data_IF_129560553246
#
_entry.id   IF_129560553246
#
_cell.length_a   1.000
_cell.length_b   1.000
_cell.length_c   1.000
_cell.angle_alpha   90.00
_cell.angle_beta   90.00
_cell.angle_gamma   90.00
#
_symmetry.space_group_name_H-M   'P 1'
#
loop_
_entity.id
_entity.type
_entity.pdbx_description
1 polymer ?
#
# COMPACT_ATOMS: atom_id res chain seq x y z
N UNK A 1 31.96 7.91 -9.82
CA UNK A 1 30.44 8.20 -8.80
C UNK A 1 29.44 8.32 -9.71
N UNK A 2 28.64 7.50 -9.50
CA UNK A 2 27.25 8.68 -9.91
C UNK A 2 26.94 9.40 -9.13
N UNK A 3 26.57 10.35 -9.90
CA UNK A 3 26.61 11.65 -9.39
C UNK A 3 24.90 11.63 -8.48
N UNK A 4 24.79 11.88 -7.33
CA UNK A 4 23.65 11.68 -6.03
C UNK A 4 22.80 12.87 -6.52
N UNK A 5 21.69 12.25 -7.16
CA UNK A 5 20.58 13.47 -7.33
C UNK A 5 19.80 13.79 -6.34
N UNK A 6 20.17 15.25 -6.12
CA UNK A 6 19.83 15.95 -4.91
C UNK A 6 18.87 17.27 -5.42
N UNK A 7 18.04 17.40 -4.50
CA UNK A 7 17.61 18.94 -4.52
C UNK A 7 18.26 19.98 -3.94
N UNK A 8 18.40 20.98 -4.37
CA UNK A 8 18.46 22.48 -3.95
C UNK A 8 19.11 22.60 -2.04
N UNK A 9 17.92 21.74 -1.02
CA UNK A 9 18.72 21.29 -0.07
C UNK A 9 19.13 20.28 0.44
N UNK A 10 20.11 19.29 -0.53
CA UNK A 10 21.02 17.97 -0.58
C UNK A 10 20.04 17.24 0.14
N UNK A 11 18.72 16.96 -0.21
CA UNK A 11 18.08 15.64 -0.29
C UNK A 11 17.95 15.16 -1.08
N UNK A 12 18.01 13.84 -1.08
CA UNK A 12 18.19 13.04 -1.97
C UNK A 12 16.69 13.51 -3.17
N UNK A 13 16.77 13.44 -4.65
CA UNK A 13 16.10 13.37 -5.45
C UNK A 13 16.28 11.86 -6.19
N UNK A 14 15.02 11.47 -5.71
CA UNK A 14 14.86 9.72 -6.39
C UNK A 14 14.05 10.14 -7.90
N UNK A 15 14.89 11.09 -8.57
CA UNK A 15 14.37 11.33 -10.03
C UNK A 15 14.72 10.09 -10.54
N UNK A 16 14.77 8.73 -10.58
CA UNK A 16 15.20 7.82 -11.18
C UNK A 16 13.61 7.12 -11.39
N UNK A 17 13.36 7.21 -13.05
CA UNK A 17 11.55 6.26 -12.83
C UNK A 17 11.70 5.35 -12.44
N UNK A 18 10.43 4.90 -12.13
CA UNK A 18 10.20 3.33 -11.42
C UNK A 18 9.00 2.43 -12.33
N UNK A 19 8.60 1.39 -12.26
CA UNK A 19 7.94 0.58 -12.74
C UNK A 19 6.56 0.95 -11.92
N UNK A 20 5.64 -0.05 -11.96
CA UNK A 20 4.23 -0.09 -11.06
C UNK A 20 4.49 -0.41 -9.48
N UNK A 21 5.26 -1.58 -9.88
CA UNK A 21 5.54 -2.03 -8.19
C UNK A 21 6.75 -1.00 -7.33
N UNK A 22 7.59 0.19 -7.74
CA UNK A 22 8.14 1.49 -7.24
C UNK A 22 9.32 0.82 -7.44
N UNK A 23 10.04 -0.23 -8.25
CA UNK A 23 11.56 -0.21 -8.29
C UNK A 23 12.18 0.23 -9.52
N UNK A 24 13.32 1.05 -8.89
CA UNK A 24 14.27 2.18 -9.98
C UNK A 24 14.36 1.40 -11.37
N UNK A 25 13.94 1.82 -12.41
CA UNK A 25 14.47 2.24 -13.61
C UNK A 25 15.77 2.14 -14.31
N UNK A 26 16.29 2.07 -15.61
CA UNK A 26 17.45 2.96 -15.69
C UNK A 26 16.87 4.61 -16.24
N UNK A 27 18.21 4.94 -16.23
CA UNK A 27 17.27 6.86 -16.67
C UNK A 27 17.00 6.67 -18.06
N UNK A 28 16.29 7.44 -18.65
CA UNK A 28 15.35 7.58 -20.07
C UNK A 28 14.41 6.61 -19.94
N UNK A 29 14.20 5.48 -19.46
CA UNK A 29 12.96 4.61 -19.46
C UNK A 29 11.89 5.03 -19.15
N UNK A 30 10.40 4.79 -19.82
CA UNK A 30 9.27 5.36 -19.19
C UNK A 30 8.94 4.67 -17.64
N UNK A 31 8.78 5.52 -16.69
CA UNK A 31 8.39 4.75 -15.48
C UNK A 31 6.78 5.44 -15.12
N UNK A 32 6.08 4.27 -14.43
CA UNK A 32 4.67 4.85 -14.02
C UNK A 32 4.76 6.06 -12.94
N UNK A 33 3.87 6.80 -13.48
CA UNK A 33 3.99 8.02 -12.19
C UNK A 33 3.40 7.24 -10.99
N UNK A 34 4.06 7.68 -9.56
CA UNK A 34 3.34 7.63 -7.94
C UNK A 34 2.27 7.93 -8.27
N UNK A 35 1.36 7.70 -7.19
CA UNK A 35 0.34 8.85 -6.70
C UNK A 35 0.52 10.10 -5.97
N UNK A 36 0.18 11.04 -6.06
CA UNK A 36 0.29 12.38 -5.83
C UNK A 36 0.27 12.62 -4.13
N UNK A 37 1.37 12.58 -3.74
CA UNK A 37 1.52 12.95 -2.46
C UNK A 37 0.58 13.80 -1.30
N UNK A 38 0.42 13.17 -0.32
CA UNK A 38 -0.29 14.77 0.76
C UNK A 38 -1.71 15.02 -0.16
N UNK A 39 -2.38 13.58 -0.62
CA UNK A 39 -3.94 13.82 -1.09
C UNK A 39 -4.98 13.35 0.07
N UNK A 40 -5.55 14.42 0.41
CA UNK A 40 -6.65 14.20 1.33
C UNK A 40 -7.62 13.42 0.62
N UNK A 41 -8.08 12.64 0.82
CA UNK A 41 -8.85 11.49 0.51
C UNK A 41 -9.82 11.31 1.54
N UNK A 42 -11.07 11.38 1.59
CA UNK A 42 -12.35 10.33 2.37
C UNK A 42 -11.97 9.38 2.94
N UNK A 43 -12.27 8.85 3.62
CA UNK A 43 -12.19 6.99 4.47
C UNK A 43 -12.72 5.91 2.58
N UNK A 44 -13.87 6.71 2.11
CA UNK A 44 -14.51 5.71 1.22
C UNK A 44 -13.88 6.26 -0.22
N UNK A 45 -13.49 7.06 -0.39
CA UNK A 45 -12.42 7.12 -1.17
C UNK A 45 -11.08 6.99 -1.43
N UNK A 46 -10.49 6.88 -0.29
CA UNK A 46 -9.29 5.94 -0.03
C UNK A 46 -9.43 4.48 -0.69
N UNK A 47 -10.27 3.93 0.55
CA UNK A 47 -10.79 2.32 0.00
C UNK A 47 -11.13 1.99 -1.49
N UNK A 48 -12.04 2.96 -2.29
CA UNK A 48 -12.27 2.86 -3.49
C UNK A 48 -11.46 2.82 -4.54
N UNK A 49 -10.07 4.06 -4.05
CA UNK A 49 -8.92 4.07 -4.88
C UNK A 49 -8.08 3.17 -4.64
N UNK A 50 -8.24 2.37 -3.45
CA UNK A 50 -7.04 1.42 -3.02
C UNK A 50 -7.15 0.00 -4.23
N UNK A 51 -9.09 -0.10 -4.08
CA UNK A 51 -9.42 -1.28 -4.52
C UNK A 51 -9.41 -1.13 -5.91
N UNK A 52 -9.45 0.04 -6.66
CA UNK A 52 -8.86 0.28 -8.31
C UNK A 52 -7.70 -0.04 -8.52
N UNK A 53 -6.85 -0.02 -7.78
CA UNK A 53 -5.60 0.06 -7.72
C UNK A 53 -4.89 -1.55 -7.63
N UNK A 54 -5.21 -1.76 -6.68
CA UNK A 54 -4.90 -3.41 -6.17
C UNK A 54 -5.38 -4.32 -7.60
N UNK A 55 -7.13 -4.10 -8.20
CA UNK A 55 -7.25 -4.14 -9.38
C UNK A 55 -6.58 -4.54 -10.38
N UNK A 56 -5.63 -3.23 -11.03
CA UNK A 56 -4.77 -3.07 -11.87
C UNK A 56 -3.65 -3.80 -11.54
N UNK A 57 -3.16 -4.66 -10.84
CA UNK A 57 -2.18 -4.93 -10.14
C UNK A 57 -0.74 -3.98 -9.51
N UNK A 58 -1.40 -2.87 -9.26
CA UNK A 58 -0.51 -1.79 -8.63
C UNK A 58 -0.35 -1.44 -7.11
N UNK A 59 -0.11 -2.57 -6.49
CA UNK A 59 -0.21 -2.54 -4.86
C UNK A 59 0.79 -1.66 -4.26
N UNK A 60 1.93 -1.26 -4.77
CA UNK A 60 2.82 -0.17 -4.55
C UNK A 60 1.62 1.05 -4.50
N UNK A 61 1.25 1.92 -5.40
CA UNK A 61 0.25 2.70 -5.98
C UNK A 61 -1.12 2.39 -4.43
N UNK A 62 -1.25 1.25 -4.10
CA UNK A 62 -2.68 1.36 -3.25
C UNK A 62 -2.19 1.27 -1.66
N UNK A 63 -0.68 0.75 -1.78
CA UNK A 63 0.25 1.50 -0.49
C UNK A 63 -0.01 2.75 0.04
N UNK A 64 0.91 3.59 -1.03
CA UNK A 64 0.58 5.04 -0.79
C UNK A 64 -0.39 5.70 -0.48
N UNK A 65 -1.85 5.19 -1.06
CA UNK A 65 -3.13 5.73 -1.06
C UNK A 65 -3.03 5.56 0.78
N UNK A 66 -2.90 4.20 1.04
CA UNK A 66 -3.10 4.06 3.05
C UNK A 66 -2.44 4.77 3.72
N UNK A 67 -1.16 5.09 2.80
CA UNK A 67 -0.17 5.65 3.88
C UNK A 67 -0.90 6.86 3.97
N UNK A 68 -1.06 7.31 2.90
CA UNK A 68 -1.54 9.01 2.69
C UNK A 68 -2.40 9.25 4.07
N UNK A 69 -3.73 8.29 4.03
CA UNK A 69 -4.76 8.03 4.88
C UNK A 69 -4.31 8.08 6.08
N UNK A 70 -3.23 6.75 6.60
CA UNK A 70 -2.46 6.60 7.92
C UNK A 70 -2.22 8.16 8.43
N UNK A 71 -1.12 8.67 7.80
CA UNK A 71 -0.53 10.20 8.26
C UNK A 71 -1.50 10.94 8.20
N UNK A 72 -2.49 11.33 7.30
CA UNK A 72 -3.56 12.30 8.28
C UNK A 72 -4.58 12.20 9.44
N UNK A 73 -4.90 10.47 9.37
CA UNK A 73 -6.25 10.08 10.66
C UNK A 73 -5.20 10.17 12.05
N UNK A 74 -6.04 10.64 13.19
CA UNK A 74 -5.45 10.34 14.12
C UNK A 74 -6.81 9.26 15.24
N UNK A 75 -6.52 9.00 15.93
CA UNK A 75 -7.09 7.75 16.92
C UNK A 75 -6.91 6.48 16.77
N UNK A 76 -8.52 6.01 17.17
CA UNK A 76 -7.98 4.58 16.75
C UNK A 76 -7.70 3.98 15.65
N UNK A 77 -8.45 4.46 14.14
CA UNK A 77 -8.49 4.24 13.13
C UNK A 77 -7.12 4.30 12.73
N UNK A 78 -6.34 5.44 13.12
CA UNK A 78 -4.89 5.19 12.26
C UNK A 78 -4.57 4.07 12.08
N UNK A 79 -4.65 2.92 13.26
CA UNK A 79 -3.82 1.60 12.92
C UNK A 79 -4.44 0.62 11.66
N UNK A 80 -5.98 0.88 11.38
CA UNK A 80 -6.79 0.34 10.88
C UNK A 80 -5.81 0.98 9.39
N UNK A 81 -5.48 1.79 8.73
CA UNK A 81 -5.20 2.56 7.99
C UNK A 81 -3.64 1.72 7.55
N UNK A 82 -2.66 2.58 8.67
CA UNK A 82 -1.49 1.70 8.77
C UNK A 82 -1.49 -0.31 8.37
N UNK A 83 -2.25 -0.89 8.71
CA UNK A 83 -2.86 -2.20 8.71
C UNK A 83 -2.76 -2.95 7.55
N UNK A 84 -3.91 -1.47 6.59
CA UNK A 84 -4.22 -1.86 5.02
C UNK A 84 -2.91 -1.76 4.28
N UNK A 85 -2.27 -0.33 4.64
CA UNK A 85 -0.97 -0.14 4.17
C UNK A 85 0.10 -1.28 4.00
N UNK A 86 0.39 -2.27 5.04
CA UNK A 86 1.11 -3.01 5.40
C UNK A 86 0.52 -4.19 4.20
N UNK A 87 -0.62 -4.53 3.98
CA UNK A 87 -1.32 -5.61 3.27
C UNK A 87 -0.44 -5.20 2.07
N UNK A 88 -1.37 -3.74 1.50
CA UNK A 88 -1.11 -3.48 0.59
C UNK A 88 0.84 -3.62 -0.11
N UNK A 89 1.65 -3.15 0.52
CA UNK A 89 3.25 -3.59 0.67
C UNK A 89 3.16 -4.90 0.55
N UNK A 90 2.32 -5.90 1.41
CA UNK A 90 2.92 -7.45 1.30
C UNK A 90 2.55 -8.07 0.30
N UNK A 91 1.64 -6.96 -0.42
CA UNK A 91 1.45 -7.67 -1.79
C UNK A 91 2.48 -7.27 -2.92
N UNK A 92 2.91 -5.99 -2.61
CA UNK A 92 3.98 -5.59 -3.31
C UNK A 92 5.19 -6.51 -3.35
N UNK A 93 5.55 -7.09 -1.83
CA UNK A 93 6.84 -7.77 -1.90
C UNK A 93 6.50 -9.36 -2.73
N UNK A 94 5.09 -9.82 -2.74
CA UNK A 94 4.40 -11.03 -3.54
C UNK A 94 4.94 -10.88 -4.76
N UNK A 95 4.63 -9.49 -5.28
CA UNK A 95 4.37 -9.14 -6.87
C UNK A 95 6.55 -8.88 -7.25
N UNK A 96 7.10 -8.79 -6.20
CA UNK A 96 8.22 -8.67 -6.78
C UNK A 96 9.33 -9.76 -6.55
N UNK A 97 8.73 -10.71 -6.17
CA UNK A 97 9.08 -12.59 -5.74
C UNK A 97 9.59 -12.83 -4.73
N UNK A 98 9.65 -11.82 -3.58
CA UNK A 98 9.92 -11.44 -2.24
C UNK A 98 8.87 -12.37 -1.25
N UNK A 99 8.82 -14.02 -1.56
CA UNK A 99 7.53 -14.59 -0.52
C UNK A 99 7.64 -14.64 1.01
N UNK A 100 9.12 -14.70 1.27
CA UNK A 100 9.04 -14.37 2.83
C UNK A 100 9.01 -12.98 3.50
N UNK A 101 9.34 -11.75 2.80
CA UNK A 101 8.88 -10.49 3.29
C UNK A 101 7.30 -10.34 2.92
N UNK A 102 6.80 -11.18 1.68
CA UNK A 102 5.12 -10.70 1.63
C UNK A 102 4.43 -11.71 2.99
N UNK A 103 4.66 -12.87 3.19
CA UNK A 103 3.83 -13.29 4.51
C UNK A 103 4.48 -12.25 5.65
N UNK A 104 5.22 -12.27 5.90
CA UNK A 104 5.68 -11.60 7.24
C UNK A 104 4.98 -9.98 7.12
N UNK A 105 4.63 -9.12 6.26
CA UNK A 105 4.36 -7.97 6.39
C UNK A 105 2.08 -8.17 6.28
N UNK A 106 1.75 -9.38 5.14
CA UNK A 106 0.40 -9.32 5.30
C UNK A 106 0.00 -10.42 6.69
N UNK A 107 1.06 -10.82 7.45
CA UNK A 107 0.87 -11.50 8.76
C UNK A 107 0.40 -9.88 9.86
N UNK A 108 1.47 -9.30 9.74
CA UNK A 108 1.12 -8.04 10.59
C UNK A 108 0.29 -7.07 10.32
N UNK A 109 0.13 -7.03 8.65
CA UNK A 109 -0.94 -6.26 8.85
C UNK A 109 -2.43 -6.97 9.23
N UNK A 110 -2.88 -8.40 8.62
CA UNK A 110 -4.00 -8.73 9.25
C UNK A 110 -4.03 -8.71 10.87
N UNK A 111 -3.19 -8.75 11.43
CA UNK A 111 -2.75 -8.46 13.02
C UNK A 111 -3.39 -7.17 13.33
N UNK A 112 -2.97 -6.18 12.43
CA UNK A 112 -3.16 -4.87 12.71
C UNK A 112 -4.93 -5.00 12.59
N UNK A 113 -5.38 -5.51 11.80
CA UNK A 113 -6.65 -4.89 11.11
C UNK A 113 -8.21 -5.53 11.99
N UNK A 114 -7.52 -7.07 12.54
CA UNK A 114 -8.22 -7.41 12.89
C UNK A 114 -9.26 -6.89 14.32
N UNK A 115 -8.51 -6.05 15.21
CA UNK A 115 -9.43 -5.92 16.24
C UNK A 115 -10.90 -4.87 15.68
N UNK A 116 -10.68 -4.26 14.87
CA UNK A 116 -11.91 -3.78 13.28
C UNK A 116 -12.38 -4.52 13.43
N UNK A 117 -12.25 -6.02 13.25
CA UNK A 117 -13.53 -7.20 12.40
C UNK A 117 -15.09 -7.26 13.67
N UNK A 118 -15.27 -6.79 14.48
CA UNK A 118 -16.51 -6.43 15.58
C UNK A 118 -17.31 -5.43 15.43
N UNK A 119 -16.88 -4.28 14.55
CA UNK A 119 -17.23 -3.58 14.04
C UNK A 119 -16.72 -2.67 13.03
N UNK A 120 -16.73 -3.36 11.52
CA UNK A 120 -15.65 -3.14 10.67
C UNK A 120 -16.11 -1.84 10.05
N UNK A 121 -14.96 -0.42 10.14
CA UNK A 121 -15.22 1.25 9.81
C UNK A 121 -15.40 1.02 8.25
N UNK A 122 -16.24 1.76 7.88
CA UNK A 122 -16.31 2.00 6.39
C UNK A 122 -16.88 0.66 5.45
N UNK A 123 -17.49 0.02 5.68
CA UNK A 123 -18.21 -0.91 5.02
C UNK A 123 -16.54 -1.96 4.80
N UNK A 124 -15.48 -2.02 5.38
CA UNK A 124 -14.04 -2.68 4.84
C UNK A 124 -14.80 -4.28 5.40
N UNK A 125 -14.40 -5.56 4.38
CA UNK A 125 -14.77 -6.72 4.81
C UNK A 125 -13.62 -7.20 5.51
N UNK A 126 -13.10 -5.99 7.19
CA UNK A 126 -11.98 -7.18 7.82
C UNK A 126 -11.92 -8.81 8.12
N UNK A 127 -13.17 -9.42 7.99
CA UNK A 127 -13.06 -10.51 8.52
C UNK A 127 -12.49 -11.37 7.57
N UNK A 128 -12.55 -11.13 5.90
CA UNK A 128 -12.52 -11.93 4.67
C UNK A 128 -10.72 -10.83 4.25
N UNK A 129 -10.82 -10.02 4.83
CA UNK A 129 -9.36 -9.92 4.97
C UNK A 129 -8.10 -10.37 6.06
N UNK A 130 -8.69 -10.72 7.17
CA UNK A 130 -7.76 -11.36 7.82
C UNK A 130 -7.70 -12.71 7.19
N UNK A 131 -8.76 -13.10 7.06
CA UNK A 131 -8.99 -14.62 6.50
C UNK A 131 -7.97 -15.25 4.71
N UNK A 132 -7.90 -13.81 4.54
CA UNK A 132 -7.38 -13.96 2.77
C UNK A 132 -5.59 -14.12 2.99
N UNK A 133 -5.03 -12.68 4.26
CA UNK A 133 -4.08 -12.87 4.50
C UNK A 133 -3.24 -13.91 4.75
N UNK A 134 -4.05 -14.51 6.34
CA UNK A 134 -3.77 -15.52 6.72
C UNK A 134 -3.33 -16.66 5.79
N UNK A 135 -4.20 -17.13 4.74
CA UNK A 135 -4.58 -18.58 3.97
C UNK A 135 -3.21 -18.19 2.63
N UNK A 136 -3.01 -16.74 2.87
CA UNK A 136 -2.01 -16.68 1.60
C UNK A 136 -2.72 -16.46 0.23
N UNK A 137 -4.19 -16.73 0.30
CA UNK A 137 -4.81 -17.02 -1.04
C UNK A 137 -4.39 -16.39 -1.88
N UNK A 138 -4.21 -16.95 -3.27
CA UNK A 138 -3.87 -16.62 -4.91
C UNK A 138 -4.80 -15.01 -5.07
N UNK A 139 -4.53 -13.98 -5.59
CA UNK A 139 -4.78 -13.20 -6.16
C UNK A 139 -5.21 -11.80 -5.27
N UNK A 140 -6.24 -11.28 -5.92
CA UNK A 140 -5.95 -9.78 -5.21
C UNK A 140 -7.55 -10.03 -4.34
N UNK A 141 -7.32 -9.41 -2.69
CA UNK A 141 -8.60 -9.14 -1.72
C UNK A 141 -9.30 -8.02 -2.20
N UNK A 142 -10.95 -8.66 -1.23
CA UNK A 142 -11.85 -7.85 -2.10
C UNK A 142 -11.59 -6.37 -0.78
N UNK A 143 -12.13 -5.37 -0.78
CA UNK A 143 -12.06 -4.42 0.58
C UNK A 143 -13.07 -4.19 1.63
N UNK A 144 -13.59 -4.40 0.41
CA UNK A 144 -15.65 -3.73 0.67
C UNK A 144 -16.01 -5.37 1.30
N UNK A 145 -17.19 -5.48 1.92
CA UNK A 145 -18.41 -6.64 2.04
C UNK A 145 -19.09 -6.92 0.72
#
# INVERSE_FOLDING_TARGET
MPDRDRDAGGRARNARPRDGLGRPLPYGAPGVERQPEGVVRTPEETITEAQRLLGEGKPFHAHEVFEDAWKSTDGPERELWKGLAQVAVGLTHRARGNAKGASALLARGAEAIEPFAAEAPYGIDVTGLVAWARNGAPGQPRLLA
#
